data_IF_357552906589
#
_entry.id   IF_357552906589
#
_cell.length_a   1.000
_cell.length_b   1.000
_cell.length_c   1.000
_cell.angle_alpha   90.00
_cell.angle_beta   90.00
_cell.angle_gamma   90.00
#
_symmetry.space_group_name_H-M   'P 1'
#
loop_
_entity.id
_entity.type
_entity.pdbx_description
1 polymer ?
#
# COMPACT_ATOMS: atom_id res chain seq x y z
N UNK A 1 -3.80 -15.19 -13.57
CA UNK A 1 -2.55 -14.21 -12.19
C UNK A 1 -3.32 -12.70 -13.35
N UNK A 2 -3.29 -11.84 -12.21
CA UNK A 2 -3.63 -10.02 -12.53
C UNK A 2 -4.58 -10.22 -13.60
N UNK A 3 -4.15 -9.08 -14.75
CA UNK A 3 -4.84 -9.29 -15.58
C UNK A 3 -4.94 -10.44 -16.80
N UNK A 4 -3.98 -11.04 -16.80
CA UNK A 4 -4.28 -12.50 -17.52
C UNK A 4 -5.91 -13.20 -17.40
N UNK A 5 -6.37 -12.76 -16.41
CA UNK A 5 -7.95 -13.13 -16.74
C UNK A 5 -8.23 -12.30 -17.78
N UNK A 6 -8.25 -11.29 -18.51
CA UNK A 6 -8.67 -10.60 -19.79
C UNK A 6 -8.45 -11.83 -20.88
N UNK A 7 -7.26 -12.38 -20.93
CA UNK A 7 -7.36 -13.15 -21.85
C UNK A 7 -8.07 -14.54 -22.15
N UNK A 8 -8.28 -15.04 -20.82
CA UNK A 8 -9.27 -16.01 -20.91
C UNK A 8 -10.84 -15.86 -21.21
N UNK A 9 -11.15 -14.40 -20.40
CA UNK A 9 -12.07 -14.03 -20.80
C UNK A 9 -12.62 -14.05 -22.39
N UNK A 10 -11.72 -13.41 -22.72
CA UNK A 10 -11.76 -12.48 -24.48
C UNK A 10 -11.83 -14.45 -25.00
N UNK A 11 -11.34 -15.19 -24.82
CA UNK A 11 -11.69 -16.89 -25.43
C UNK A 11 -12.90 -17.52 -24.59
N UNK A 12 -13.23 -16.70 -23.75
CA UNK A 12 -15.07 -17.15 -23.81
C UNK A 12 -14.82 -18.47 -22.62
N UNK A 13 -13.37 -18.77 -22.07
CA UNK A 13 -13.17 -19.62 -21.00
C UNK A 13 -14.01 -19.25 -19.77
N UNK A 14 -13.56 -18.12 -19.34
CA UNK A 14 -13.99 -17.84 -18.16
C UNK A 14 -16.03 -17.49 -18.08
N UNK A 15 -16.77 -17.88 -18.88
CA UNK A 15 -18.22 -17.31 -19.61
C UNK A 15 -19.22 -18.14 -18.13
N UNK A 16 -19.94 -17.58 -17.45
CA UNK A 16 -20.67 -18.25 -16.49
C UNK A 16 -19.36 -18.81 -15.05
N UNK A 17 -18.54 -18.75 -15.16
CA UNK A 17 -17.39 -18.34 -14.07
C UNK A 17 -17.06 -17.43 -13.10
N UNK A 18 -16.67 -18.04 -11.69
CA UNK A 18 -16.24 -16.92 -10.83
C UNK A 18 -15.22 -17.13 -10.85
N UNK A 19 -14.62 -15.33 -11.29
CA UNK A 19 -12.91 -15.23 -11.63
C UNK A 19 -12.77 -14.24 -10.33
N UNK A 20 -11.85 -13.63 -10.42
CA UNK A 20 -11.27 -12.56 -9.87
C UNK A 20 -10.18 -11.83 -10.46
N UNK A 21 -9.81 -10.73 -11.36
CA UNK A 21 -8.17 -9.74 -11.53
C UNK A 21 -8.12 -8.74 -10.63
N UNK A 22 -7.16 -8.55 -11.39
CA UNK A 22 -6.35 -6.78 -10.31
C UNK A 22 -7.44 -5.73 -10.02
N UNK A 23 -7.59 -5.09 -9.15
CA UNK A 23 -8.40 -4.06 -8.70
C UNK A 23 -8.44 -3.14 -9.31
N UNK A 24 -7.67 -2.54 -9.91
CA UNK A 24 -7.38 -1.39 -10.91
C UNK A 24 -8.34 -1.86 -11.99
N UNK A 25 -8.33 -2.82 -12.14
CA UNK A 25 -9.00 -3.17 -13.81
C UNK A 25 -10.34 -4.11 -13.30
N UNK A 26 -10.92 -4.24 -12.14
CA UNK A 26 -12.18 -4.73 -12.05
C UNK A 26 -13.30 -4.05 -13.04
N UNK A 27 -13.77 -3.20 -12.68
CA UNK A 27 -14.70 -1.79 -13.29
C UNK A 27 -14.62 -2.14 -14.75
N UNK A 28 -13.35 -1.90 -15.48
CA UNK A 28 -13.35 -2.15 -17.02
C UNK A 28 -13.61 -3.97 -17.18
N UNK A 29 -13.22 -4.92 -16.71
CA UNK A 29 -12.98 -5.94 -16.78
C UNK A 29 -14.85 -6.58 -16.67
N UNK A 30 -15.38 -6.48 -16.07
CA UNK A 30 -16.98 -6.04 -15.77
C UNK A 30 -17.68 -5.73 -16.80
N UNK A 31 -16.87 -4.80 -17.58
CA UNK A 31 -17.89 -3.94 -18.58
C UNK A 31 -17.62 -4.77 -19.80
N UNK A 32 -16.17 -4.95 -19.85
CA UNK A 32 -16.07 -6.30 -21.56
C UNK A 32 -16.63 -7.14 -21.20
N UNK A 33 -16.52 -7.90 -20.20
CA UNK A 33 -16.94 -9.54 -20.12
C UNK A 33 -18.36 -9.59 -19.19
N UNK A 34 -19.59 -9.26 -19.44
CA UNK A 34 -20.65 -9.31 -18.56
C UNK A 34 -21.25 -10.95 -17.83
N UNK A 35 -20.51 -11.93 -18.56
CA UNK A 35 -21.12 -13.43 -18.51
C UNK A 35 -20.05 -13.48 -17.26
N UNK A 36 -19.15 -13.13 -17.27
CA UNK A 36 -17.94 -13.67 -16.19
C UNK A 36 -18.39 -13.20 -14.53
N UNK A 37 -18.41 -13.96 -13.92
CA UNK A 37 -19.19 -13.87 -12.33
C UNK A 37 -18.01 -13.13 -11.83
N UNK A 38 -17.53 -11.95 -11.54
CA UNK A 38 -16.29 -11.24 -11.11
C UNK A 38 -16.51 -11.31 -9.78
N UNK A 39 -15.64 -11.57 -8.98
CA UNK A 39 -15.43 -11.03 -7.57
C UNK A 39 -14.21 -10.67 -7.61
N UNK A 40 -14.14 -9.28 -7.14
CA UNK A 40 -13.31 -8.65 -6.51
C UNK A 40 -12.49 -8.51 -5.47
N UNK A 41 -12.72 -9.08 -4.13
CA UNK A 41 -12.62 -9.13 -3.05
C UNK A 41 -11.85 -10.25 -2.89
N UNK A 42 -11.54 -11.26 -3.17
CA UNK A 42 -10.71 -12.63 -3.14
C UNK A 42 -9.53 -12.48 -3.59
N UNK A 43 -8.44 -13.38 -3.16
CA UNK A 43 -6.74 -13.12 -3.78
C UNK A 43 -7.48 -14.00 -5.22
N UNK A 44 -8.22 -15.63 -5.12
CA UNK A 44 -7.47 -16.20 -5.74
C UNK A 44 -9.52 -17.06 -5.99
N UNK A 45 -9.99 -17.36 -7.29
CA UNK A 45 -11.12 -18.48 -7.56
C UNK A 45 -10.57 -19.40 -8.19
N UNK A 46 -11.16 -20.33 -7.47
CA UNK A 46 -11.09 -21.84 -8.21
C UNK A 46 -12.12 -22.10 -8.86
N UNK A 47 -12.62 -22.25 -10.39
CA UNK A 47 -13.19 -22.97 -11.42
C UNK A 47 -13.07 -23.91 -11.41
N UNK A 48 -12.28 -24.95 -11.15
CA UNK A 48 -12.01 -26.25 -11.23
C UNK A 48 -11.50 -26.56 -12.63
N UNK A 49 -11.64 -26.08 -13.65
CA UNK A 49 -10.60 -26.11 -14.90
C UNK A 49 -9.99 -24.77 -14.90
N UNK A 50 -10.46 -23.58 -14.65
CA UNK A 50 -9.53 -22.35 -14.65
C UNK A 50 -9.40 -21.77 -13.29
N UNK A 51 -8.00 -21.48 -12.67
CA UNK A 51 -8.10 -20.85 -11.52
C UNK A 51 -7.73 -19.26 -12.15
N UNK A 52 -8.30 -18.15 -11.32
CA UNK A 52 -7.59 -17.14 -11.49
C UNK A 52 -7.27 -16.15 -10.38
N UNK A 53 -6.20 -15.23 -10.30
CA UNK A 53 -6.12 -14.46 -9.00
C UNK A 53 -5.85 -13.19 -9.57
N UNK A 54 -5.89 -12.48 -8.31
CA UNK A 54 -5.77 -10.94 -8.15
C UNK A 54 -4.94 -10.06 -8.72
N UNK A 55 -3.31 -10.45 -8.65
CA UNK A 55 -2.48 -10.20 -8.22
C UNK A 55 -1.07 -10.81 -8.51
N UNK A 56 0.31 -10.21 -8.72
CA UNK A 56 1.59 -11.10 -8.15
C UNK A 56 1.48 -11.43 -7.26
N UNK A 57 1.27 -11.35 -5.94
CA UNK A 57 1.16 -11.71 -4.75
C UNK A 57 0.61 -12.58 -4.83
N UNK A 58 -0.96 -12.83 -4.77
CA UNK A 58 -2.05 -13.62 -4.81
C UNK A 58 -1.58 -14.94 -6.06
N UNK A 59 -1.04 -14.94 -7.16
CA UNK A 59 -0.52 -15.64 -7.73
C UNK A 59 0.45 -16.77 -7.07
N UNK A 60 1.21 -16.48 -6.31
CA UNK A 60 1.96 -17.64 -4.96
C UNK A 60 0.80 -17.91 -4.03
N UNK A 61 -0.06 -17.55 -3.84
CA UNK A 61 -1.42 -17.43 -3.12
C UNK A 61 -2.29 -19.01 -3.64
N UNK A 62 -2.29 -18.25 -4.93
CA UNK A 62 -3.07 -19.56 -5.67
C UNK A 62 -1.84 -21.04 -6.18
N UNK A 63 -0.85 -20.47 -6.54
CA UNK A 63 0.07 -21.24 -6.58
C UNK A 63 0.20 -22.49 -5.24
N UNK A 64 0.09 -21.96 -4.38
CA UNK A 64 0.34 -22.75 -2.54
C UNK A 64 -1.26 -23.67 -2.69
N UNK A 65 -2.37 -23.13 -3.32
CA UNK A 65 -3.64 -23.70 -2.77
C UNK A 65 -3.70 -24.58 -4.37
N UNK A 66 -2.99 -24.66 -5.41
CA UNK A 66 -2.77 -25.90 -6.32
C UNK A 66 -1.76 -26.84 -5.61
N UNK A 67 -0.75 -26.52 -5.19
CA UNK A 67 0.13 -27.67 -4.25
C UNK A 67 -0.42 -28.62 -3.22
N UNK A 68 -1.62 -27.20 -2.21
CA UNK A 68 -2.39 -27.98 -1.32
C UNK A 68 -3.38 -28.81 -1.80
N UNK A 69 -3.95 -28.45 -3.27
CA UNK A 69 -4.81 -29.74 -3.63
C UNK A 69 -4.16 -31.27 -4.16
N UNK A 70 -3.30 -30.89 -4.70
CA UNK A 70 -2.61 -31.77 -5.84
C UNK A 70 -1.63 -33.05 -4.37
N UNK A 71 -0.84 -32.20 -3.85
CA UNK A 71 0.12 -32.48 -2.64
C UNK A 71 -0.33 -32.72 -1.28
N UNK A 72 -1.31 -32.21 -0.74
CA UNK A 72 -1.60 -31.81 0.48
C UNK A 72 -1.17 -30.75 1.14
N UNK A 73 -1.46 -30.44 2.61
CA UNK A 73 -1.44 -29.64 3.25
C UNK A 73 -0.14 -29.58 3.70
N UNK A 74 0.39 -30.57 4.27
CA UNK A 74 2.19 -30.68 4.52
C UNK A 74 3.07 -30.15 3.30
N UNK A 75 2.95 -30.41 2.53
CA UNK A 75 4.00 -30.09 1.35
C UNK A 75 3.40 -28.79 0.75
N UNK A 76 2.38 -27.81 0.85
CA UNK A 76 2.20 -26.74 0.61
C UNK A 76 2.95 -25.97 1.43
N UNK A 77 3.05 -25.99 2.80
CA UNK A 77 3.38 -25.46 3.98
C UNK A 77 4.73 -25.81 3.93
N UNK A 78 5.74 -26.95 3.61
CA UNK A 78 7.17 -26.80 3.29
C UNK A 78 7.35 -25.96 2.69
N UNK A 79 6.18 -26.25 0.75
CA UNK A 79 6.92 -25.01 -0.17
C UNK A 79 6.51 -23.48 0.58
N UNK A 80 6.04 -23.45 0.91
CA UNK A 80 5.89 -22.18 1.54
C UNK A 80 6.93 -21.45 2.59
N UNK A 81 7.18 -22.40 3.59
CA UNK A 81 8.46 -22.27 3.95
C UNK A 81 9.69 -21.92 3.29
N UNK A 82 9.68 -22.37 2.71
CA UNK A 82 11.34 -22.72 1.50
C UNK A 82 11.06 -21.63 0.54
N UNK A 83 10.13 -20.42 0.23
CA UNK A 83 9.79 -19.69 -0.49
C UNK A 83 9.31 -18.45 0.09
N UNK A 84 9.40 -18.67 1.81
CA UNK A 84 9.77 -17.48 2.56
C UNK A 84 8.20 -16.50 2.58
N UNK A 85 7.20 -17.34 1.92
CA UNK A 85 5.95 -16.92 2.02
C UNK A 85 5.00 -17.16 3.32
N UNK A 86 3.93 -16.59 3.78
CA UNK A 86 2.58 -17.44 5.01
C UNK A 86 1.74 -19.06 4.25
N UNK A 87 2.25 -19.94 4.69
CA UNK A 87 1.11 -21.21 4.33
C UNK A 87 0.22 -20.72 3.70
N UNK A 88 -0.65 -19.75 4.44
CA UNK A 88 -2.37 -19.42 3.88
C UNK A 88 -2.42 -17.93 4.62
N UNK A 89 -2.81 -16.86 3.50
CA UNK A 89 -3.39 -16.02 3.95
C UNK A 89 -4.52 -15.51 3.37
N UNK A 90 -5.87 -15.01 4.24
CA UNK A 90 -7.12 -14.89 4.43
C UNK A 90 -7.47 -14.01 3.40
N UNK A 91 -8.05 -14.09 2.98
CA UNK A 91 -8.59 -12.92 1.36
C UNK A 91 -8.71 -11.94 1.43
N UNK A 92 -9.80 -11.37 2.67
CA UNK A 92 -10.70 -10.66 3.07
C UNK A 92 -9.36 -8.97 3.15
N UNK A 93 -8.55 -8.69 2.30
CA UNK A 93 -8.10 -7.05 2.23
C UNK A 93 -8.54 -7.05 0.92
N UNK A 94 -9.38 -6.13 1.47
CA UNK A 94 -9.95 -5.66 -0.02
C UNK A 94 -8.63 -4.69 -0.43
N UNK A 95 -8.78 -4.80 -1.89
CA UNK A 95 -7.05 -4.69 -2.87
C UNK A 95 -7.24 -2.75 -2.43
N UNK A 96 -6.46 -2.27 -1.59
CA UNK A 96 -5.63 -1.18 -1.77
C UNK A 96 -6.99 -0.20 -1.75
N UNK A 97 -7.55 0.41 -1.07
CA UNK A 97 -8.17 1.40 -1.12
C UNK A 97 -7.29 2.75 -0.96
N UNK A 98 -6.90 3.19 -2.18
CA UNK A 98 -5.80 4.46 -1.49
C UNK A 98 -6.83 5.76 -1.27
N UNK A 99 -7.34 5.17 0.28
CA UNK A 99 -7.47 6.22 1.07
C UNK A 99 -6.26 7.07 0.84
N UNK A 100 -6.64 8.43 0.29
CA UNK A 100 -6.36 9.54 0.61
C UNK A 100 -5.74 9.72 2.03
N UNK A 101 -4.29 9.39 2.43
CA UNK A 101 -3.45 9.54 3.38
C UNK A 101 -3.64 11.42 3.60
N UNK A 102 -4.43 11.91 4.56
CA UNK A 102 -4.08 12.91 4.34
C UNK A 102 -2.67 13.38 4.64
N UNK A 103 -2.35 14.24 4.00
CA UNK A 103 -1.11 14.58 3.84
C UNK A 103 -0.78 15.00 5.23
N UNK A 104 0.26 14.52 5.92
CA UNK A 104 0.89 14.30 7.20
C UNK A 104 0.89 16.03 7.32
N UNK A 105 0.43 16.56 8.01
CA UNK A 105 -0.01 18.35 7.88
C UNK A 105 1.82 18.31 8.50
N UNK A 106 2.74 19.34 7.63
CA UNK A 106 3.63 18.78 7.68
C UNK A 106 4.10 19.73 9.01
N UNK A 107 4.89 19.51 10.03
CA UNK A 107 5.57 19.98 11.35
C UNK A 107 4.94 20.88 11.17
N UNK A 108 4.45 21.60 12.44
CA UNK A 108 4.28 23.31 12.17
C UNK A 108 5.59 24.05 12.80
N UNK A 109 6.86 23.89 12.36
CA UNK A 109 8.23 24.17 12.65
C UNK A 109 8.85 23.73 11.13
N UNK A 110 8.94 22.97 9.97
CA UNK A 110 9.25 22.36 8.65
C UNK A 110 9.43 23.64 8.31
N UNK A 111 8.42 24.77 7.77
CA UNK A 111 9.28 25.94 6.87
C UNK A 111 10.61 26.98 7.83
N UNK A 112 10.20 26.87 9.13
CA UNK A 112 11.31 27.60 10.24
C UNK A 112 13.12 26.50 9.57
N UNK A 113 12.35 25.63 10.14
CA UNK A 113 13.61 24.69 9.97
C UNK A 113 14.44 24.71 8.52
N UNK A 114 14.07 24.60 7.32
CA UNK A 114 14.39 24.64 6.26
C UNK A 114 14.80 25.94 5.76
N UNK A 115 14.11 27.06 6.29
CA UNK A 115 14.70 28.02 6.21
C UNK A 115 15.82 28.60 6.68
N UNK A 116 15.88 27.79 8.55
CA UNK A 116 17.01 28.66 8.88
C UNK A 116 18.45 27.51 8.28
N UNK A 117 18.51 26.10 7.77
CA UNK A 117 19.54 25.20 7.39
C UNK A 117 20.16 25.84 6.12
N UNK A 118 19.34 26.35 5.00
CA UNK A 118 19.90 26.91 4.09
C UNK A 118 20.74 28.66 4.43
N UNK A 119 20.58 28.97 5.25
CA UNK A 119 21.24 30.22 6.04
C UNK A 119 22.14 30.39 7.34
N UNK A 120 22.44 29.29 7.84
CA UNK A 120 23.60 28.89 8.97
C UNK A 120 25.03 30.22 8.71
N UNK A 121 25.14 30.52 7.33
CA UNK A 121 25.85 31.25 7.27
C UNK A 121 25.61 33.11 8.30
N UNK A 122 24.56 32.95 8.01
CA UNK A 122 23.77 34.28 8.52
C UNK A 122 23.42 34.21 10.02
N UNK A 123 23.60 35.40 10.90
CA UNK A 123 22.65 35.63 12.30
C UNK A 123 21.43 35.02 12.23
N UNK A 124 20.76 33.89 12.94
CA UNK A 124 19.90 33.57 13.04
C UNK A 124 19.17 33.83 14.31
N UNK A 125 17.99 34.41 14.31
CA UNK A 125 17.27 34.48 15.54
C UNK A 125 15.93 34.03 15.53
N UNK A 126 15.33 33.70 17.10
CA UNK A 126 14.35 33.07 16.95
C UNK A 126 12.55 33.97 16.49
N UNK A 127 13.29 35.47 16.81
CA UNK A 127 12.29 36.26 15.76
C UNK A 127 11.59 35.80 14.44
N UNK A 128 12.66 35.36 13.85
CA UNK A 128 12.66 35.18 12.26
C UNK A 128 12.02 33.88 11.70
N UNK A 129 12.30 32.95 13.19
CA UNK A 129 12.31 31.61 12.73
C UNK A 129 10.47 31.28 12.88
N UNK A 130 10.24 32.22 14.07
CA UNK A 130 8.65 31.89 14.14
C UNK A 130 7.95 32.56 13.68
N UNK A 131 8.15 33.30 12.72
CA UNK A 131 7.66 34.45 11.62
C UNK A 131 7.39 33.30 10.53
N UNK A 132 8.20 32.30 9.92
CA UNK A 132 7.69 31.37 8.95
C UNK A 132 6.75 30.49 9.23
N UNK A 133 6.41 30.80 10.57
CA UNK A 133 5.34 29.81 10.90
C UNK A 133 4.13 30.31 11.25
N UNK A 134 4.12 31.68 11.10
CA UNK A 134 3.17 33.18 11.83
C UNK A 134 2.96 32.40 12.84
N UNK A 135 4.07 32.02 13.72
CA UNK A 135 3.73 32.05 15.02
C UNK A 135 4.37 33.06 16.27
N UNK A 136 4.11 33.30 17.32
CA UNK A 136 4.73 33.90 18.65
C UNK A 136 5.78 33.23 18.84
N UNK A 137 7.35 33.95 19.49
CA UNK A 137 8.03 32.74 19.73
C UNK A 137 7.91 32.35 20.64
N UNK A 138 7.15 32.34 21.91
CA UNK A 138 6.81 31.53 23.00
C UNK A 138 6.46 30.39 22.17
N UNK A 139 5.00 30.61 21.37
CA UNK A 139 3.98 29.65 20.39
C UNK A 139 5.32 28.53 19.81
N UNK A 140 6.17 28.87 18.86
CA UNK A 140 6.95 28.27 18.56
C UNK A 140 8.49 27.52 18.77
N UNK A 141 8.74 28.48 19.97
CA UNK A 141 9.76 27.46 21.06
C UNK A 141 9.06 26.45 21.07
N UNK A 142 8.17 26.25 22.21
CA UNK A 142 7.63 25.23 22.63
C UNK A 142 6.93 24.49 21.43
N UNK A 143 6.34 24.16 20.45
CA UNK A 143 6.30 23.50 19.36
C UNK A 143 7.22 22.75 18.95
N UNK A 144 8.29 23.88 18.45
CA UNK A 144 9.67 23.04 18.06
C UNK A 144 10.22 22.20 19.11
N UNK A 145 10.23 22.47 20.43
CA UNK A 145 10.60 21.20 21.43
C UNK A 145 9.69 20.07 21.26
N UNK A 146 8.68 20.28 21.18
CA UNK A 146 7.20 19.31 21.04
C UNK A 146 7.60 18.57 20.01
N UNK A 147 8.23 19.23 19.31
CA UNK A 147 8.44 18.24 17.41
C UNK A 147 10.01 17.73 17.50
N UNK A 148 10.82 18.50 18.13
CA UNK A 148 12.36 18.30 18.06
C UNK A 148 13.04 17.46 18.91
N UNK A 149 12.51 17.74 19.94
CA UNK A 149 12.98 17.46 21.19
C UNK A 149 14.29 18.13 21.95
N UNK A 150 14.49 19.33 21.47
CA UNK A 150 15.30 20.93 21.89
C UNK A 150 14.51 22.16 21.58
N UNK A 151 15.29 22.73 21.90
CA UNK A 151 15.50 24.20 21.49
C UNK A 151 15.94 24.72 20.00
N UNK A 152 14.97 25.69 19.66
CA UNK A 152 15.39 25.95 18.46
C UNK A 152 17.23 26.29 17.95
N UNK A 153 17.30 27.14 19.38
CA UNK A 153 19.08 27.70 19.21
C UNK A 153 20.05 26.47 19.48
N UNK A 154 19.77 25.57 20.42
CA UNK A 154 20.60 24.49 20.35
C UNK A 154 20.35 23.65 19.19
N UNK A 155 19.36 23.87 18.59
CA UNK A 155 19.43 22.90 17.61
C UNK A 155 20.00 23.04 16.50
N UNK A 156 20.44 24.66 16.55
CA UNK A 156 21.44 25.05 15.11
C UNK A 156 22.97 25.18 15.58
N UNK A 157 23.18 24.45 16.91
CA UNK A 157 24.59 24.58 17.17
C UNK A 157 24.89 23.18 17.21
N UNK A 158 24.04 22.17 16.96
CA UNK A 158 24.20 20.76 16.98
C UNK A 158 25.25 20.24 15.25
#
# INVERSE_FOLDING_TARGET
ICTGAFVLASAGLLDGHTATTHWRYTDLFSRLFPRVRLDPDVLYTDGETVLTSAGCASGIDLCLHMIRRDHGTAVANDVARRTVVPPHREGGQVQYIRRPVPALSAPATSAAREWALRRLQEPITLGQMAARESMSVRHFTRRFRDEVGTTPINWLTQ
#
